data_IF_457703496679
#
_entry.id   IF_457703496679
#
_cell.length_a   1.000
_cell.length_b   1.000
_cell.length_c   1.000
_cell.angle_alpha   90.00
_cell.angle_beta   90.00
_cell.angle_gamma   90.00
#
_symmetry.space_group_name_H-M   'P 1'
#
loop_
_entity.id
_entity.type
_entity.pdbx_description
1 polymer ?
#
# COMPACT_ATOMS: atom_id res chain seq x y z
N UNK A 1 13.97 -40.98 -6.48
CA UNK A 1 13.21 -40.42 -6.04
C UNK A 1 13.54 -38.88 -5.02
N UNK A 2 14.93 -38.44 -4.96
CA UNK A 2 15.12 -37.43 -4.33
C UNK A 2 15.26 -35.78 -4.51
N UNK A 3 14.76 -35.57 -5.98
CA UNK A 3 14.79 -34.11 -6.74
C UNK A 3 13.43 -33.31 -6.56
N UNK A 4 12.47 -34.00 -6.51
CA UNK A 4 11.00 -33.85 -6.20
C UNK A 4 11.13 -33.35 -5.29
N UNK A 5 11.42 -33.90 -3.85
CA UNK A 5 11.15 -33.79 -2.49
C UNK A 5 11.84 -32.14 -2.20
N UNK A 6 13.44 -31.82 -2.78
CA UNK A 6 13.68 -30.86 -2.94
C UNK A 6 13.17 -29.89 -3.59
N UNK A 7 12.65 -29.74 -4.59
CA UNK A 7 11.34 -29.01 -5.20
C UNK A 7 10.17 -28.52 -4.31
N UNK A 8 9.47 -29.43 -4.05
CA UNK A 8 8.64 -29.16 -3.13
C UNK A 8 8.34 -28.09 -1.55
N UNK A 9 10.10 -28.55 -1.16
CA UNK A 9 10.32 -28.04 -0.03
C UNK A 9 10.98 -26.27 -0.84
N UNK A 10 11.47 -26.22 -1.80
CA UNK A 10 11.86 -25.00 -2.39
C UNK A 10 10.69 -24.31 -2.63
N UNK A 11 10.03 -24.53 -3.57
CA UNK A 11 8.71 -23.79 -3.34
C UNK A 11 7.62 -23.84 -1.99
N UNK A 12 7.72 -24.41 -1.11
CA UNK A 12 6.89 -24.37 0.24
C UNK A 12 7.64 -22.99 0.96
N UNK A 13 9.01 -22.70 0.95
CA UNK A 13 9.88 -21.74 1.22
C UNK A 13 9.75 -20.54 0.83
N UNK A 14 9.43 -20.50 -0.87
CA UNK A 14 9.17 -19.35 -1.62
C UNK A 14 8.13 -18.92 -1.55
N UNK A 15 6.92 -19.52 -1.05
CA UNK A 15 5.58 -19.20 -0.71
C UNK A 15 5.46 -18.66 0.65
N UNK A 16 6.15 -19.25 1.73
CA UNK A 16 6.38 -18.38 2.77
C UNK A 16 6.98 -16.77 2.43
N UNK A 17 5.98 -15.85 2.36
CA UNK A 17 5.94 -14.48 2.48
C UNK A 17 7.02 -14.41 3.71
N UNK A 18 8.60 -14.14 3.16
CA UNK A 18 9.50 -13.81 4.39
C UNK A 18 8.65 -12.55 4.95
N UNK A 19 8.83 -12.66 6.52
CA UNK A 19 8.40 -12.02 7.29
C UNK A 19 8.87 -10.43 7.21
N UNK A 20 8.49 -9.65 6.52
CA UNK A 20 9.13 -7.81 6.41
C UNK A 20 9.35 -7.45 7.72
N UNK A 21 10.98 -7.64 7.82
CA UNK A 21 11.39 -6.72 8.84
C UNK A 21 11.31 -5.36 9.51
N UNK A 22 11.43 -4.70 10.25
CA UNK A 22 10.86 -3.67 10.35
C UNK A 22 12.05 -2.81 9.51
N UNK A 23 13.42 -3.05 9.24
CA UNK A 23 14.29 -2.69 8.33
C UNK A 23 13.96 -2.30 7.16
N UNK A 24 13.43 -3.49 6.26
CA UNK A 24 12.66 -3.64 5.02
C UNK A 24 11.48 -2.77 5.05
N UNK A 25 10.77 -3.12 6.21
CA UNK A 25 9.83 -1.63 6.09
C UNK A 25 9.85 -0.22 5.67
N UNK A 26 11.39 0.11 6.19
CA UNK A 26 12.03 1.37 6.37
C UNK A 26 12.09 1.86 4.84
N UNK A 27 13.04 0.63 3.78
CA UNK A 27 13.68 0.67 2.72
C UNK A 27 12.30 0.54 1.57
N UNK A 28 10.91 0.02 2.10
CA UNK A 28 9.60 0.50 1.25
C UNK A 28 9.34 1.32 1.34
N UNK A 29 9.40 2.08 2.69
CA UNK A 29 8.69 3.06 3.30
C UNK A 29 8.28 4.43 2.25
N UNK A 30 10.09 4.97 1.44
CA UNK A 30 9.59 6.05 0.55
C UNK A 30 8.63 5.76 -0.77
N UNK A 31 8.57 4.62 -1.33
CA UNK A 31 7.63 4.06 -2.26
C UNK A 31 6.36 4.08 -1.77
N UNK A 32 6.09 3.74 -0.81
CA UNK A 32 4.98 3.69 -0.12
C UNK A 32 4.22 5.43 0.49
N UNK A 33 5.38 5.84 0.77
CA UNK A 33 4.79 7.53 1.23
C UNK A 33 5.17 8.04 0.29
N UNK A 34 5.41 8.03 -0.94
CA UNK A 34 5.33 8.90 -1.95
C UNK A 34 4.18 8.64 -3.02
N UNK A 35 3.49 7.04 -2.99
CA UNK A 35 2.01 7.22 -3.57
C UNK A 35 0.66 6.96 -2.81
N UNK A 36 1.29 7.37 -1.53
CA UNK A 36 -0.15 7.53 -0.84
C UNK A 36 -0.03 9.15 -0.56
N UNK A 37 1.17 9.68 -0.38
CA UNK A 37 1.35 10.81 -0.90
C UNK A 37 0.17 11.62 -2.46
N UNK A 38 0.75 11.20 -3.42
CA UNK A 38 0.03 11.29 -5.02
C UNK A 38 -1.43 10.88 -4.20
N UNK A 39 -1.75 10.25 -4.34
CA UNK A 39 -3.44 10.14 -3.95
C UNK A 39 -4.14 10.86 -2.67
N UNK A 40 -3.15 11.46 -1.72
CA UNK A 40 -4.16 11.82 -0.47
C UNK A 40 -4.01 13.19 -1.01
N UNK A 41 -2.64 14.12 -1.24
CA UNK A 41 -2.12 15.60 -1.64
C UNK A 41 -3.84 15.92 -2.52
N UNK A 42 -3.89 15.50 -4.09
CA UNK A 42 -5.18 15.74 -4.75
C UNK A 42 -6.42 15.34 -4.07
N UNK A 43 -6.28 14.55 -3.56
CA UNK A 43 -7.69 14.56 -2.93
C UNK A 43 -7.81 15.28 -1.79
N UNK A 44 -7.19 15.79 -0.90
CA UNK A 44 -7.45 16.54 -0.12
C UNK A 44 -7.07 18.25 -0.38
N UNK A 45 -7.13 18.02 -1.37
CA UNK A 45 -7.09 20.13 -2.39
C UNK A 45 -8.34 19.89 -3.15
N UNK A 46 -8.81 18.30 -4.07
CA UNK A 46 -10.31 18.65 -4.72
C UNK A 46 -10.87 18.79 -3.24
N UNK A 47 -11.21 18.11 -2.15
CA UNK A 47 -12.02 17.90 -0.60
C UNK A 47 -11.78 19.51 -0.10
N UNK A 48 -11.08 19.79 0.20
CA UNK A 48 -10.52 21.87 -0.10
C UNK A 48 -11.64 22.63 -0.72
N UNK A 49 -11.35 21.85 -1.63
CA UNK A 49 -11.67 22.99 -3.42
C UNK A 49 -13.25 23.31 -3.02
N UNK A 50 -13.80 21.96 -3.00
CA UNK A 50 -15.27 21.35 -2.78
C UNK A 50 -16.13 22.12 -1.62
N UNK A 51 -15.23 22.00 -0.18
CA UNK A 51 -15.71 22.82 0.79
C UNK A 51 -15.84 24.10 0.53
N UNK A 52 -14.75 24.59 -0.30
CA UNK A 52 -14.36 26.37 -0.59
C UNK A 52 -15.49 26.82 -1.24
N UNK A 53 -16.58 26.07 -2.14
CA UNK A 53 -17.32 26.12 -3.18
C UNK A 53 -18.64 26.44 -2.89
N UNK A 54 -18.66 26.36 -1.11
CA UNK A 54 -19.80 26.19 -0.74
C UNK A 54 -20.53 25.04 -0.19
N UNK A 55 -20.02 23.81 -0.83
CA UNK A 55 -20.41 22.33 -0.30
C UNK A 55 -19.60 21.72 1.32
N UNK A 56 -20.17 22.41 2.02
CA UNK A 56 -20.29 22.03 3.46
C UNK A 56 -20.24 20.51 3.63
N UNK A 57 -20.85 19.48 2.80
CA UNK A 57 -20.90 17.88 3.12
C UNK A 57 -19.54 17.69 3.34
N UNK A 58 -18.64 18.37 2.21
CA UNK A 58 -17.12 18.00 2.41
C UNK A 58 -16.58 18.59 3.52
N UNK A 59 -16.83 19.39 4.57
CA UNK A 59 -16.20 19.77 5.61
C UNK A 59 -16.96 18.82 6.64
N UNK A 60 -17.99 17.75 6.82
CA UNK A 60 -18.31 16.76 7.79
C UNK A 60 -17.19 15.69 7.74
N UNK A 61 -17.15 15.58 9.12
CA UNK A 61 -16.34 14.72 9.59
C UNK A 61 -16.50 12.98 9.02
N UNK A 62 -17.82 12.80 8.77
CA UNK A 62 -18.47 11.49 8.34
C UNK A 62 -17.93 11.63 7.19
N UNK A 63 -18.21 12.68 6.23
CA UNK A 63 -18.38 12.53 4.65
C UNK A 63 -16.65 12.38 4.26
N UNK A 64 -15.80 13.34 5.19
CA UNK A 64 -14.51 12.78 5.08
C UNK A 64 -14.12 11.52 5.33
N UNK A 65 -14.25 10.79 6.21
CA UNK A 65 -14.00 9.66 6.49
C UNK A 65 -14.01 8.94 5.35
N UNK A 66 -15.60 8.67 5.58
CA UNK A 66 -16.31 7.86 4.00
C UNK A 66 -15.11 8.43 2.95
N UNK A 67 -14.63 9.29 2.34
CA UNK A 67 -13.99 9.37 1.37
C UNK A 67 -12.76 8.94 1.11
N UNK A 68 -11.97 9.29 2.24
CA UNK A 68 -10.74 9.00 2.47
C UNK A 68 -10.86 7.00 2.81
N UNK A 69 -11.70 6.57 3.50
CA UNK A 69 -12.38 4.59 2.96
C UNK A 69 -12.28 4.57 1.72
N UNK A 70 -13.15 5.10 0.87
CA UNK A 70 -13.64 5.32 -0.33
C UNK A 70 -11.95 5.23 -1.27
N UNK A 71 -11.03 6.19 -1.01
CA UNK A 71 -9.94 6.35 -1.42
C UNK A 71 -9.12 5.37 -1.48
N UNK A 72 -8.99 5.13 0.25
CA UNK A 72 -8.04 3.83 0.47
C UNK A 72 -8.56 2.15 -0.53
N UNK A 73 -9.51 2.21 -0.44
CA UNK A 73 -10.27 0.71 -1.18
C UNK A 73 -9.86 0.85 -2.52
N UNK A 74 -9.69 1.85 -3.45
CA UNK A 74 -9.58 2.23 -4.46
C UNK A 74 -8.22 2.26 -4.58
N UNK A 75 -7.65 2.82 -4.33
CA UNK A 75 -5.73 2.61 -4.50
C UNK A 75 -5.07 2.03 -3.42
N UNK A 76 -5.99 1.66 -3.00
CA UNK A 76 -5.12 -0.20 -2.21
C UNK A 76 -4.43 -0.52 -2.46
N UNK A 77 -4.83 -0.91 -4.33
CA UNK A 77 -3.76 -1.97 -5.22
C UNK A 77 -2.44 -0.90 -5.63
N UNK A 78 -2.87 -0.22 -5.28
CA UNK A 78 -1.34 0.62 -6.08
C UNK A 78 -0.60 0.96 -4.97
N UNK A 79 -0.63 1.72 -3.50
CA UNK A 79 -0.09 1.81 -2.79
C UNK A 79 0.65 0.69 -2.10
N UNK A 80 -0.35 -0.41 -1.85
CA UNK A 80 0.63 -1.23 -1.32
C UNK A 80 0.81 -2.11 -2.62
N UNK A 81 1.25 -1.93 -4.05
CA UNK A 81 1.97 -2.31 -5.30
C UNK A 81 3.54 -3.01 -4.67
N UNK A 82 4.42 -1.93 -4.00
CA UNK A 82 5.71 -2.51 -3.66
C UNK A 82 5.45 -3.46 -2.41
N UNK A 83 5.03 -3.15 -2.06
CA UNK A 83 4.65 -5.08 -0.56
C UNK A 83 4.42 -5.58 -0.98
N UNK A 84 3.15 -5.64 -2.27
CA UNK A 84 2.72 -7.14 -2.82
C UNK A 84 4.14 -7.67 -3.69
N UNK A 85 5.06 -6.76 -4.52
CA UNK A 85 6.27 -7.01 -4.98
C UNK A 85 7.47 -7.15 -4.43
N UNK A 86 7.68 -7.29 -3.20
CA UNK A 86 8.62 -7.13 -2.42
C UNK A 86 9.05 -8.70 -2.19
N UNK A 87 10.30 -8.73 -2.94
CA UNK A 87 11.16 -10.16 -3.01
C UNK A 87 12.27 -9.42 -2.16
N UNK A 88 12.65 -10.38 -1.08
CA UNK A 88 14.19 -9.74 0.07
C UNK A 88 15.37 -9.88 -1.16
N UNK A 89 16.00 -9.22 -1.37
CA UNK A 89 17.22 -9.36 -1.78
C UNK A 89 18.12 -10.57 -1.24
N UNK A 90 18.36 -10.82 -2.60
CA UNK A 90 19.17 -12.34 -1.95
C UNK A 90 20.86 -12.24 -1.01
N UNK A 91 20.63 -12.52 -0.22
CA UNK A 91 21.88 -12.48 0.52
C UNK A 91 22.90 -12.90 -0.49
N UNK A 92 23.83 -11.89 -0.45
CA UNK A 92 25.19 -12.00 -0.71
C UNK A 92 26.06 -13.05 0.52
#
# INVERSE_FOLDING_TARGET
MGKRRREEKLKRRAQQRVPLTGRDMLRLFPGLFLRAFVVILPLSLLMSYLGASGVTLFNNFWVQMGVYLAAYIIFNRFIFGPVRNYRPPAKK
#
